data_IF_168573360540
#
_entry.id   IF_168573360540
#
_cell.length_a   1.000
_cell.length_b   1.000
_cell.length_c   1.000
_cell.angle_alpha   90.00
_cell.angle_beta   90.00
_cell.angle_gamma   90.00
#
_symmetry.space_group_name_H-M   'P 1'
#
loop_
_entity.id
_entity.type
_entity.pdbx_description
1 polymer ?
#
# COMPACT_ATOMS: atom_id res chain seq x y z
N UNK A 1 9.70 14.21 15.40
CA UNK A 1 8.40 13.51 15.63
C UNK A 1 8.34 12.71 16.34
N UNK A 2 7.24 11.75 17.22
CA UNK A 2 6.72 10.33 17.42
C UNK A 2 6.30 9.69 16.49
N UNK A 3 6.55 8.64 16.62
CA UNK A 3 5.28 7.82 15.81
C UNK A 3 4.10 7.80 16.37
N UNK A 4 3.01 7.43 15.91
CA UNK A 4 1.62 7.30 16.29
C UNK A 4 1.48 6.31 17.46
N UNK A 5 2.13 5.20 17.18
CA UNK A 5 2.00 3.59 18.00
C UNK A 5 3.65 3.69 18.11
N UNK A 6 3.36 2.64 19.40
CA UNK A 6 5.23 2.45 20.01
C UNK A 6 5.51 1.32 18.81
N UNK A 7 6.40 1.59 17.69
CA UNK A 7 6.89 0.92 16.63
C UNK A 7 7.29 -1.02 17.76
N UNK A 8 8.49 -0.93 18.66
CA UNK A 8 8.59 -1.26 19.68
C UNK A 8 7.58 -2.49 19.99
N UNK A 9 6.54 -2.59 20.43
CA UNK A 9 5.48 -3.18 20.33
C UNK A 9 4.48 -4.07 19.24
N UNK A 10 5.36 -4.19 18.22
CA UNK A 10 4.73 -4.61 16.63
C UNK A 10 5.78 -5.48 16.18
N UNK A 11 5.69 -7.14 15.98
CA UNK A 11 6.94 -7.83 15.68
C UNK A 11 6.81 -7.29 14.10
N UNK A 12 8.29 -6.93 14.10
CA UNK A 12 9.00 -6.54 12.65
C UNK A 12 9.07 -7.86 11.76
N UNK A 13 7.99 -8.09 10.65
CA UNK A 13 9.05 -8.89 9.37
C UNK A 13 10.84 -8.66 9.37
N UNK A 14 11.65 -9.91 9.35
CA UNK A 14 13.10 -9.60 8.98
C UNK A 14 13.50 -8.69 8.00
N UNK A 15 12.34 -8.59 6.62
CA UNK A 15 12.18 -7.99 5.21
C UNK A 15 12.21 -6.37 5.88
N UNK A 16 11.22 -6.37 6.72
CA UNK A 16 10.73 -4.90 7.00
C UNK A 16 11.76 -4.16 8.00
N UNK A 17 12.28 -5.11 9.09
CA UNK A 17 13.46 -4.87 9.84
C UNK A 17 14.83 -4.53 9.40
N UNK A 18 15.08 -4.72 8.23
CA UNK A 18 16.43 -4.63 7.14
C UNK A 18 16.06 -3.30 6.39
N UNK A 19 14.85 -2.65 6.17
CA UNK A 19 14.73 -1.37 5.72
C UNK A 19 14.91 0.00 6.25
N UNK A 20 15.33 0.81 5.63
CA UNK A 20 15.72 1.82 5.87
C UNK A 20 14.51 2.79 6.30
N UNK A 21 14.84 3.37 7.65
CA UNK A 21 13.93 4.28 8.45
C UNK A 21 13.74 5.52 8.05
N UNK A 22 12.42 6.28 8.36
CA UNK A 22 12.06 7.73 8.57
C UNK A 22 13.32 8.19 10.00
N UNK A 23 12.98 9.74 10.16
CA UNK A 23 13.23 10.24 11.39
C UNK A 23 12.40 10.05 12.31
N UNK A 24 10.99 9.35 12.05
CA UNK A 24 10.17 8.83 13.17
C UNK A 24 10.28 7.49 13.72
N UNK A 25 11.12 6.80 12.55
CA UNK A 25 11.12 5.17 12.63
C UNK A 25 10.00 4.37 12.10
N UNK A 26 9.36 4.83 11.09
CA UNK A 26 8.92 4.12 10.18
C UNK A 26 9.59 3.52 8.95
N UNK A 27 9.62 2.01 8.73
CA UNK A 27 10.11 1.59 7.75
C UNK A 27 9.95 2.66 6.49
N UNK A 28 10.42 2.64 5.27
CA UNK A 28 10.67 3.60 3.70
C UNK A 28 10.03 2.57 3.28
N UNK A 29 8.87 2.45 2.62
CA UNK A 29 8.36 1.30 1.16
C UNK A 29 9.38 1.97 0.13
N UNK A 30 10.00 0.68 -0.18
CA UNK A 30 10.98 0.32 -1.52
C UNK A 30 10.63 1.19 -2.26
N UNK A 31 8.79 1.78 -2.85
CA UNK A 31 8.21 2.29 -4.13
C UNK A 31 7.87 3.33 -3.98
N UNK A 32 8.50 3.82 -2.44
CA UNK A 32 8.12 5.62 -1.85
C UNK A 32 9.09 6.37 -3.11
N UNK A 33 8.61 7.36 -3.23
CA UNK A 33 9.54 8.48 -4.46
C UNK A 33 10.02 9.60 -3.23
N UNK A 34 11.28 9.59 -4.00
CA UNK A 34 12.60 10.62 -3.36
C UNK A 34 12.58 12.02 -3.86
N UNK A 35 12.11 13.16 -3.57
CA UNK A 35 12.09 14.50 -3.47
C UNK A 35 13.00 15.28 -2.65
N UNK A 36 14.07 15.88 -3.42
CA UNK A 36 15.03 16.67 -2.68
C UNK A 36 15.74 16.10 -1.59
N UNK A 37 16.36 14.84 -1.48
CA UNK A 37 16.87 13.76 -0.96
C UNK A 37 15.88 13.20 0.58
N UNK A 38 14.28 13.38 0.24
CA UNK A 38 12.96 12.83 0.92
C UNK A 38 12.45 11.81 0.89
N UNK A 39 12.15 10.99 1.64
CA UNK A 39 11.05 10.28 0.96
C UNK A 39 9.56 11.01 1.00
N UNK A 40 8.83 10.73 -0.07
CA UNK A 40 7.65 11.60 -0.15
C UNK A 40 6.33 10.00 -0.08
N UNK A 41 5.94 10.14 1.17
CA UNK A 41 5.12 8.76 1.52
C UNK A 41 2.94 8.80 0.87
N UNK A 42 3.76 10.06 -0.15
CA UNK A 42 2.24 10.24 -0.29
C UNK A 42 2.36 9.77 -2.29
N UNK A 43 3.66 9.74 -2.89
CA UNK A 43 4.25 9.33 -4.06
C UNK A 43 4.43 8.27 -4.40
N UNK A 44 4.37 7.21 -5.21
CA UNK A 44 4.63 5.95 -5.63
C UNK A 44 5.38 6.63 -6.80
N UNK A 45 7.21 6.10 -6.89
CA UNK A 45 8.33 5.98 -7.92
C UNK A 45 7.39 5.42 -8.86
N UNK A 46 7.12 5.62 -10.39
CA UNK A 46 6.75 5.00 -11.56
C UNK A 46 7.67 3.83 -11.79
N UNK A 47 8.83 4.40 -11.95
CA UNK A 47 9.59 3.54 -12.29
C UNK A 47 9.50 2.03 -11.50
N UNK A 48 10.28 2.05 -10.30
CA UNK A 48 10.04 1.11 -9.22
C UNK A 48 8.85 0.58 -9.17
N UNK A 49 7.47 0.92 -9.81
CA UNK A 49 6.31 0.33 -10.00
C UNK A 49 6.09 -0.50 -11.12
N UNK A 50 6.74 -0.08 -12.27
CA UNK A 50 6.57 -0.61 -13.37
C UNK A 50 7.57 -2.22 -13.12
N UNK A 51 9.11 -1.64 -12.14
CA UNK A 51 9.86 -2.65 -11.62
C UNK A 51 8.71 -3.69 -11.10
N UNK A 52 8.43 -3.58 -10.17
CA UNK A 52 7.27 -4.38 -9.19
C UNK A 52 6.27 -4.95 -9.72
N UNK A 53 5.78 -3.95 -10.39
CA UNK A 53 4.56 -5.32 -11.41
C UNK A 53 5.23 -6.44 -12.48
N UNK A 54 6.56 -5.69 -13.15
CA UNK A 54 7.22 -6.51 -14.61
C UNK A 54 7.45 -7.60 -13.78
N UNK A 55 8.34 -7.82 -12.37
CA UNK A 55 9.31 -8.66 -11.32
C UNK A 55 8.56 -9.34 -10.32
N UNK A 56 7.25 -9.02 -10.13
CA UNK A 56 6.29 -9.51 -8.85
C UNK A 56 6.94 -9.42 -7.85
N UNK A 57 7.62 -7.72 -7.37
CA UNK A 57 7.82 -7.41 -6.34
C UNK A 57 6.88 -6.75 -5.38
N UNK A 58 7.45 -7.09 -4.01
CA UNK A 58 6.41 -6.75 -2.62
C UNK A 58 6.70 -4.69 -2.81
N UNK A 59 5.50 -4.04 -2.75
CA UNK A 59 4.83 -2.85 -2.83
C UNK A 59 6.13 -2.16 -1.95
N UNK A 60 6.23 -2.81 -0.57
CA UNK A 60 7.07 -2.37 1.15
C UNK A 60 8.31 -2.84 0.67
N UNK A 61 8.49 -4.20 0.61
CA UNK A 61 10.38 -4.66 1.02
C UNK A 61 10.65 -4.46 -0.41
N UNK A 62 10.06 -4.37 -1.49
CA UNK A 62 11.36 -4.57 -2.89
C UNK A 62 11.55 -5.92 -3.17
N UNK A 63 11.42 -6.76 -2.02
CA UNK A 63 11.86 -7.98 -2.33
C UNK A 63 10.63 -8.69 -3.70
N UNK A 64 11.24 -9.48 -3.82
CA UNK A 64 9.94 -10.97 -5.00
C UNK A 64 9.28 -11.60 -4.09
N UNK A 65 7.81 -11.27 -4.48
CA UNK A 65 7.20 -12.70 -3.70
C UNK A 65 7.09 -13.84 -4.99
N UNK A 66 6.97 -15.22 -4.29
CA UNK A 66 6.85 -16.54 -4.64
C UNK A 66 5.38 -17.08 -4.47
N UNK A 67 4.71 -17.18 -4.77
CA UNK A 67 3.45 -17.69 -4.73
C UNK A 67 2.04 -17.03 -4.45
N UNK A 68 1.26 -16.86 -3.00
CA UNK A 68 0.36 -16.10 -2.77
C UNK A 68 1.21 -14.36 -2.39
N UNK A 69 0.23 -14.13 -2.81
CA UNK A 69 0.40 -12.29 -2.37
C UNK A 69 -0.46 -12.08 -1.72
N UNK A 70 -0.20 -10.72 -0.87
CA UNK A 70 -1.69 -9.78 -0.42
C UNK A 70 -1.93 -8.41 -1.11
N UNK A 71 -3.18 -7.81 -1.23
CA UNK A 71 -3.68 -6.98 -1.63
C UNK A 71 -3.74 -6.28 -0.37
N UNK A 72 -4.10 -4.79 0.18
CA UNK A 72 -5.01 -4.24 0.81
C UNK A 72 -5.77 -3.23 0.04
N UNK A 73 -6.74 -2.64 1.16
CA UNK A 73 -7.44 -2.04 0.08
C UNK A 73 -8.92 -1.94 1.38
N UNK A 74 -10.11 -0.70 0.50
CA UNK A 74 -11.05 -0.31 1.71
C UNK A 74 -11.96 -1.54 1.17
N UNK A 75 -13.09 -1.83 0.89
CA UNK A 75 -14.35 -2.44 0.71
C UNK A 75 -14.55 -2.81 -0.53
N UNK A 76 -14.72 -1.26 -1.20
CA UNK A 76 -14.83 -1.40 -2.70
C UNK A 76 -13.72 -2.00 -3.53
N UNK A 77 -12.72 -1.71 -3.29
CA UNK A 77 -11.09 -2.39 -3.45
C UNK A 77 -10.99 -3.58 -3.86
N UNK A 78 -11.48 -4.52 -2.50
CA UNK A 78 -11.59 -5.60 -1.99
C UNK A 78 -12.78 -6.70 -2.63
N UNK A 79 -14.36 -5.76 -3.48
CA UNK A 79 -15.06 -5.94 -4.26
C UNK A 79 -14.92 -6.64 -5.51
N UNK A 80 -14.13 -5.28 -5.97
CA UNK A 80 -13.90 -5.19 -7.61
C UNK A 80 -12.64 -6.30 -7.94
N UNK A 81 -11.75 -5.85 -6.79
CA UNK A 81 -10.45 -6.36 -7.15
C UNK A 81 -9.37 -5.57 -7.81
N UNK A 82 -9.43 -4.39 -7.66
CA UNK A 82 -9.08 -3.67 -8.34
C UNK A 82 -8.17 -2.16 -7.16
N UNK A 83 -6.72 -2.21 -7.44
CA UNK A 83 -5.39 -1.66 -6.48
C UNK A 83 -4.71 -0.88 -7.66
N UNK A 84 -4.40 0.40 -6.52
CA UNK A 84 -3.39 1.15 -7.20
C UNK A 84 -2.18 0.79 -6.91
N UNK A 85 -2.45 0.22 -5.31
CA UNK A 85 -1.35 -0.17 -4.67
C UNK A 85 -0.81 -1.60 -5.08
N UNK A 86 0.66 -1.49 -5.14
CA UNK A 86 1.42 -3.07 -5.33
C UNK A 86 1.36 -4.11 -4.57
N UNK A 87 1.24 -5.53 -4.86
CA UNK A 87 1.14 -6.60 -4.13
C UNK A 87 2.02 -6.57 -3.27
N UNK A 88 2.11 -7.79 -1.95
CA UNK A 88 2.68 -7.73 -1.11
C UNK A 88 3.12 -9.09 -0.50
N UNK A 89 4.23 -9.24 0.12
CA UNK A 89 4.13 -10.22 1.32
C UNK A 89 3.38 -9.99 2.11
N UNK A 90 2.44 -11.52 2.64
CA UNK A 90 1.51 -11.37 4.09
C UNK A 90 2.00 -10.49 4.89
N UNK A 91 3.16 -11.02 5.86
CA UNK A 91 3.49 -10.90 6.66
C UNK A 91 3.77 -9.00 6.54
N UNK A 92 4.39 -8.25 5.53
CA UNK A 92 4.57 -6.83 4.98
C UNK A 92 3.30 -5.98 5.27
N UNK A 93 2.44 -7.11 4.38
CA UNK A 93 1.00 -5.76 4.67
C UNK A 93 0.36 -6.11 5.82
N UNK A 94 0.83 -7.23 6.47
CA UNK A 94 -0.15 -7.48 8.04
C UNK A 94 0.60 -6.12 8.90
N UNK A 95 1.97 -5.88 9.04
CA UNK A 95 2.78 -4.95 9.05
C UNK A 95 2.30 -3.55 9.20
N UNK A 96 1.69 -3.58 7.78
CA UNK A 96 1.61 -1.82 7.29
C UNK A 96 -0.35 -1.88 7.79
N UNK A 97 -1.18 -2.83 8.07
CA UNK A 97 -2.00 -2.34 8.52
C UNK A 97 -2.23 -2.45 9.91
N UNK A 98 -0.99 -3.05 11.11
CA UNK A 98 -0.85 -2.31 12.54
C UNK A 98 -0.36 -0.97 12.49
N UNK A 99 0.26 -0.80 11.48
CA UNK A 99 1.57 0.74 11.93
C UNK A 99 1.38 1.77 11.14
N UNK A 100 0.62 1.62 9.72
CA UNK A 100 0.84 2.30 8.86
C UNK A 100 -0.30 3.68 9.21
N UNK A 101 0.15 4.82 9.45
CA UNK A 101 -0.98 6.01 9.71
C UNK A 101 -2.36 6.11 9.13
N UNK A 102 -2.26 5.72 7.24
CA UNK A 102 -3.17 5.91 7.04
C UNK A 102 -4.33 4.54 7.31
N UNK A 103 -3.64 2.86 7.33
CA UNK A 103 -4.30 2.12 7.28
C UNK A 103 -4.82 2.19 8.68
N UNK A 104 -4.22 2.05 10.05
CA UNK A 104 -4.29 1.92 11.23
C UNK A 104 -4.66 3.16 11.81
N UNK A 105 -4.59 4.19 12.08
CA UNK A 105 -4.98 5.32 12.50
C UNK A 105 -6.35 6.06 12.36
N UNK A 106 -7.02 5.78 13.19
CA UNK A 106 -8.63 6.36 12.65
C UNK A 106 -9.04 7.91 12.49
N UNK A 107 -7.87 8.43 12.75
CA UNK A 107 -8.34 10.32 12.92
C UNK A 107 -7.33 10.72 11.84
N UNK A 108 -6.25 9.92 10.72
CA UNK A 108 -5.58 10.58 9.78
C UNK A 108 -6.52 10.39 8.55
N UNK A 109 -6.27 11.35 7.97
CA UNK A 109 -7.42 11.64 6.62
C UNK A 109 -5.66 11.43 5.65
N UNK A 110 -6.31 11.71 3.97
CA UNK A 110 -5.32 12.00 3.14
C UNK A 110 -5.17 13.56 2.86
N UNK A 111 -3.79 13.86 3.26
CA UNK A 111 -3.14 14.76 3.38
C UNK A 111 -3.40 15.79 1.88
N UNK A 112 -3.54 17.18 1.85
CA UNK A 112 -3.88 18.20 1.07
C UNK A 112 -2.77 17.59 0.17
N UNK A 113 -2.86 18.04 -1.49
CA UNK A 113 -1.88 16.96 -2.31
C UNK A 113 -1.61 19.20 -2.70
N UNK A 114 -2.00 20.28 -2.54
CA UNK A 114 -1.64 21.44 -2.87
C UNK A 114 -0.09 22.05 -2.42
N UNK A 115 0.18 21.68 -3.59
CA UNK A 115 2.19 22.77 -3.39
C UNK A 115 3.02 21.83 -4.29
N UNK A 116 2.33 20.45 -4.85
CA UNK A 116 3.13 19.90 -5.56
C UNK A 116 3.21 20.53 -7.33
N UNK A 117 4.83 20.33 -7.63
CA UNK A 117 5.10 20.53 -8.73
C UNK A 117 4.43 19.84 -10.27
N UNK A 118 4.31 18.79 -9.53
CA UNK A 118 4.08 18.17 -10.96
C UNK A 118 2.30 17.61 -10.10
N UNK A 119 0.97 17.39 -10.91
CA UNK A 119 -0.29 16.87 -10.83
C UNK A 119 0.06 15.96 -10.19
N UNK A 120 -0.34 15.75 -8.88
CA UNK A 120 -0.45 14.22 -8.03
C UNK A 120 -1.37 14.02 -8.69
N UNK A 121 -1.81 13.22 -9.67
CA UNK A 121 -3.07 12.70 -10.41
C UNK A 121 -3.34 11.55 -9.06
N UNK A 122 -4.51 11.96 -8.67
CA UNK A 122 -5.10 11.09 -7.50
C UNK A 122 -6.19 10.19 -9.44
N UNK A 123 -5.83 8.83 -8.94
CA UNK A 123 -6.79 8.63 -10.08
C UNK A 123 -8.20 9.06 -9.39
N UNK A 124 -8.68 8.88 -11.17
CA UNK A 124 -10.31 9.17 -10.48
C UNK A 124 -11.20 7.84 -10.71
N UNK A 125 -10.71 6.95 -10.30
CA UNK A 125 -11.63 5.48 -9.84
C UNK A 125 -11.02 5.34 -8.09
N UNK A 126 -10.23 5.89 -7.73
CA UNK A 126 -10.04 5.87 -6.56
C UNK A 126 -10.98 7.08 -5.55
N UNK A 127 -11.61 6.43 -4.54
CA UNK A 127 -12.15 7.52 -3.44
C UNK A 127 -11.31 8.27 -2.88
N UNK A 128 -11.58 9.32 -2.54
CA UNK A 128 -11.11 10.61 -1.56
C UNK A 128 -11.20 10.04 -0.31
N UNK A 129 -12.47 9.59 0.39
CA UNK A 129 -13.05 8.67 1.18
C UNK A 129 -12.40 8.09 1.53
N UNK A 130 -11.44 7.84 3.29
CA UNK A 130 -10.72 7.30 3.95
C UNK A 130 -11.73 6.11 4.01
N UNK A 131 -11.91 4.86 4.10
CA UNK A 131 -12.82 3.46 4.35
C UNK A 131 -12.62 3.24 6.15
N UNK A 132 -13.87 2.91 6.85
CA UNK A 132 -13.98 2.62 8.11
C UNK A 132 -13.35 1.35 8.05
N UNK A 133 -13.03 0.28 7.64
CA UNK A 133 -12.14 -0.80 7.41
C UNK A 133 -11.18 -1.03 6.27
N UNK A 134 -10.17 -1.93 6.20
CA UNK A 134 -9.69 -2.37 5.78
C UNK A 134 -9.56 -3.69 5.18
N UNK A 135 -9.15 -4.46 4.02
CA UNK A 135 -9.41 -5.55 3.79
C UNK A 135 -8.07 -6.19 3.23
N UNK A 136 -7.27 -7.46 3.80
CA UNK A 136 -6.59 -8.15 3.37
C UNK A 136 -6.99 -9.48 2.94
N UNK A 137 -6.84 -9.26 1.41
CA UNK A 137 -7.22 -10.41 0.19
C UNK A 137 -5.90 -11.02 -0.09
N UNK A 138 -5.85 -12.33 0.03
CA UNK A 138 -5.08 -13.28 -0.62
C UNK A 138 -5.31 -13.90 -2.22
N UNK A 139 -4.07 -13.72 -2.65
CA UNK A 139 -4.39 -14.50 -4.04
C UNK A 139 -3.18 -14.99 -4.56
N UNK A 140 -2.91 -15.76 -5.85
CA UNK A 140 -2.08 -16.41 -6.20
C UNK A 140 -1.84 -15.53 -7.96
N UNK A 141 -1.93 -14.27 -7.75
CA UNK A 141 -1.32 -13.71 -9.25
C UNK A 141 -2.49 -12.31 -8.74
N UNK A 142 -2.17 -11.67 -10.41
CA UNK A 142 -2.56 -10.49 -10.58
C UNK A 142 -2.32 -9.72 -12.66
N UNK A 143 -3.11 -9.22 -12.69
CA UNK A 143 -2.49 -8.49 -14.00
C UNK A 143 -3.06 -7.26 -14.15
N UNK A 144 -2.22 -6.66 -15.24
CA UNK A 144 -2.32 -4.86 -15.13
C UNK A 144 -3.73 -4.54 -16.27
N UNK A 145 -4.48 -3.84 -15.63
CA UNK A 145 -5.53 -3.33 -16.80
C UNK A 145 -5.66 -2.15 -16.88
N UNK A 146 -6.17 -1.23 -17.78
CA UNK A 146 -6.93 0.22 -17.52
C UNK A 146 -8.08 0.43 -17.55
N UNK A 147 -8.54 1.28 -17.02
CA UNK A 147 -9.96 1.67 -16.77
C UNK A 147 -10.58 2.85 -16.77
N UNK A 148 -11.70 2.90 -17.75
CA UNK A 148 -12.27 4.21 -18.76
C UNK A 148 -12.01 3.85 -19.87
N UNK A 149 -12.53 5.32 -20.89
CA UNK A 149 -12.10 5.51 -21.95
C UNK A 149 -10.61 5.77 -22.73
N UNK A 150 -10.10 6.23 -23.95
CA UNK A 150 -8.71 6.40 -24.10
C UNK A 150 -8.09 7.51 -23.17
N UNK A 151 -6.85 7.08 -22.40
CA UNK A 151 -6.29 7.68 -21.28
C UNK A 151 -6.55 7.34 -19.78
N UNK A 152 -7.51 6.45 -20.05
CA UNK A 152 -7.83 5.61 -18.56
C UNK A 152 -6.87 5.67 -17.68
N UNK A 153 -6.91 4.93 -16.60
CA UNK A 153 -5.83 5.07 -15.45
C UNK A 153 -5.71 3.61 -15.25
N UNK A 154 -4.11 3.24 -14.92
CA UNK A 154 -3.79 1.64 -14.93
C UNK A 154 -4.28 1.23 -13.17
N UNK A 155 -4.28 -0.02 -13.27
CA UNK A 155 -4.71 -0.42 -12.18
C UNK A 155 -4.16 -1.45 -11.82
N UNK A 156 -4.08 -2.19 -11.09
CA UNK A 156 -3.79 -3.84 -10.92
C UNK A 156 -5.00 -4.46 -10.48
N UNK A 157 -5.39 -5.72 -11.36
CA UNK A 157 -6.58 -6.56 -11.24
C UNK A 157 -5.87 -7.61 -10.40
N UNK A 158 -6.21 -7.85 -8.87
CA UNK A 158 -6.10 -9.01 -8.31
C UNK A 158 -7.04 -9.96 -9.59
N UNK A 159 -6.19 -11.80 -9.21
CA UNK A 159 -7.12 -12.56 -9.45
C UNK A 159 -7.84 -12.99 -8.31
N UNK A 160 -8.75 -13.88 -8.39
CA UNK A 160 -9.77 -14.45 -7.01
C UNK A 160 -9.30 -14.34 -6.41
N UNK A 161 -9.78 -13.98 -4.48
CA UNK A 161 -8.91 -14.18 -3.59
C UNK A 161 -9.70 -15.17 -3.08
N UNK A 162 -8.20 -16.08 -2.62
CA UNK A 162 -8.51 -17.30 -2.01
C UNK A 162 -9.23 -17.12 -0.50
N UNK A 163 -8.74 -16.02 0.40
CA UNK A 163 -9.37 -15.38 1.63
C UNK A 163 -9.20 -13.88 1.52
N UNK A 164 -9.97 -13.28 2.42
CA UNK A 164 -10.03 -12.15 2.66
C UNK A 164 -10.26 -11.69 4.33
N UNK A 165 -9.13 -11.09 4.85
CA UNK A 165 -9.91 -11.03 6.39
C UNK A 165 -9.55 -9.00 6.13
N UNK A 166 -10.64 -9.02 7.53
CA UNK A 166 -10.79 -7.38 7.70
C UNK A 166 -10.20 -6.52 9.39
N UNK A 167 -9.74 -5.80 8.81
CA UNK A 167 -8.59 -4.55 9.89
C UNK A 167 -9.48 -3.69 10.27
N UNK A 168 -9.36 -3.37 11.74
CA UNK A 168 -9.99 -1.84 11.64
C UNK A 168 -9.02 -1.19 12.89
N UNK A 169 -8.70 0.03 12.57
CA UNK A 169 -7.83 0.95 13.35
C UNK A 169 -6.22 -0.11 13.58
N UNK A 170 -5.99 -0.88 12.86
CA UNK A 170 -4.63 -1.89 13.08
C UNK A 170 -4.86 -2.66 13.73
N UNK A 171 -6.48 -3.67 14.02
CA UNK A 171 -6.29 -5.02 14.53
C UNK A 171 -7.48 -5.85 13.68
N UNK A 172 -6.92 -7.36 13.87
CA UNK A 172 -7.38 -8.16 12.80
C UNK A 172 -8.70 -8.58 13.75
N UNK A 173 -9.81 -8.30 12.93
CA UNK A 173 -10.80 -8.72 13.07
C UNK A 173 -11.50 -10.07 13.21
N UNK A 174 -12.16 -10.39 13.93
CA UNK A 174 -12.60 -12.22 14.15
C UNK A 174 -13.67 -12.96 13.40
#
# INVERSE_FOLDING_TARGET
>A
MKTWKDLSLVEQPARIAAMQKDDRGYPIPHTVEWVDGKPDFRVIDPGKWIDAVTNCKCGICGEKIEGQMAFTGGPISIQNRLFTDLPMHKECAEYALQVCPFLAMPKFGYLDKTGYKMPVKVMTAVSTDRPDKFGLGMTDGFQVARIGHAGGDIVIWANEFTSVEWWINGEKQA
#
